data_IF_723813541776
#
_entry.id   IF_723813541776
#
_cell.length_a   1.000
_cell.length_b   1.000
_cell.length_c   1.000
_cell.angle_alpha   90.00
_cell.angle_beta   90.00
_cell.angle_gamma   90.00
#
_symmetry.space_group_name_H-M   'P 1'
#
loop_
_entity.id
_entity.type
_entity.pdbx_description
1 polymer ?
#
# COMPACT_ATOMS: atom_id res chain seq x y z
N UNK A 1 -37.39 -4.67 -34.65
CA UNK A 1 -37.57 -3.73 -33.26
C UNK A 1 -36.55 -4.18 -32.44
N UNK A 2 -35.26 -3.95 -32.12
CA UNK A 2 -34.00 -4.34 -31.36
C UNK A 2 -34.08 -2.89 -30.53
N UNK A 3 -34.74 -3.40 -29.08
CA UNK A 3 -34.82 -2.66 -28.09
C UNK A 3 -33.18 -2.67 -27.48
N UNK A 4 -33.14 -1.19 -27.06
CA UNK A 4 -32.02 -0.84 -26.73
C UNK A 4 -31.89 -1.17 -25.36
N UNK A 5 -31.06 -2.62 -25.16
CA UNK A 5 -30.57 -2.43 -23.36
C UNK A 5 -29.26 -1.74 -22.85
N UNK A 6 -30.15 -0.58 -22.76
CA UNK A 6 -29.67 0.28 -21.80
C UNK A 6 -30.04 0.15 -20.41
N UNK A 7 -29.08 -0.38 -19.24
CA UNK A 7 -29.59 -1.39 -18.50
C UNK A 7 -29.26 -2.12 -17.91
N UNK A 8 -28.00 -2.68 -18.41
CA UNK A 8 -26.90 -3.76 -17.27
C UNK A 8 -26.18 -2.91 -16.99
N UNK A 9 -25.59 -2.77 -15.67
CA UNK A 9 -24.52 -2.13 -15.31
C UNK A 9 -23.39 -2.47 -15.83
N UNK A 10 -22.79 -2.29 -16.94
CA UNK A 10 -21.75 -3.44 -17.41
C UNK A 10 -19.80 -2.89 -17.16
N UNK A 11 -20.35 -3.29 -15.51
CA UNK A 11 -19.16 -2.57 -14.53
C UNK A 11 -18.67 -1.33 -14.30
N UNK A 12 -19.00 -0.10 -15.35
CA UNK A 12 -18.92 0.86 -15.01
C UNK A 12 -18.94 1.26 -13.71
N UNK A 13 -20.79 1.25 -13.72
CA UNK A 13 -21.58 1.37 -11.80
C UNK A 13 -20.50 1.26 -11.39
N UNK A 14 -19.81 0.02 -10.90
CA UNK A 14 -18.83 -0.49 -10.03
C UNK A 14 -17.66 0.69 -9.78
N UNK A 15 -17.12 0.66 -10.98
CA UNK A 15 -15.97 1.99 -11.31
C UNK A 15 -16.41 3.60 -10.95
N UNK A 16 -17.43 3.64 -10.70
CA UNK A 16 -18.13 4.88 -10.52
C UNK A 16 -18.23 5.45 -9.17
N UNK A 17 -18.89 3.85 -8.46
CA UNK A 17 -18.63 3.90 -7.23
C UNK A 17 -17.34 4.23 -6.47
N UNK A 18 -16.39 3.26 -6.62
CA UNK A 18 -15.16 2.91 -6.55
C UNK A 18 -14.32 4.61 -6.35
N UNK A 19 -14.74 5.65 -7.55
CA UNK A 19 -14.01 6.90 -7.88
C UNK A 19 -14.60 7.68 -6.99
N UNK A 20 -15.60 7.39 -5.98
CA UNK A 20 -16.89 8.44 -5.41
C UNK A 20 -16.06 8.22 -4.24
N UNK A 21 -15.78 6.43 -3.85
CA UNK A 21 -15.15 6.25 -2.35
C UNK A 21 -13.41 6.36 -2.47
N UNK A 22 -12.81 6.60 -3.41
CA UNK A 22 -11.31 6.94 -3.48
C UNK A 22 -11.17 8.57 -2.91
N UNK A 23 -12.88 9.16 -3.68
CA UNK A 23 -12.40 10.84 -3.77
C UNK A 23 -13.07 11.21 -2.56
N UNK A 24 -13.70 10.37 -1.89
CA UNK A 24 -14.38 11.00 -0.34
C UNK A 24 -12.50 10.70 1.32
N UNK A 25 -12.29 9.39 0.84
CA UNK A 25 -11.07 8.53 1.67
C UNK A 25 -9.77 8.79 1.38
N UNK A 26 -9.46 9.35 -0.29
CA UNK A 26 -8.65 9.27 -0.74
C UNK A 26 -7.95 8.30 -1.32
N UNK A 27 -7.03 8.51 -2.41
CA UNK A 27 -6.53 7.10 -2.99
C UNK A 27 -4.93 6.15 -2.18
N UNK A 28 -4.42 7.53 -1.08
CA UNK A 28 -3.69 6.97 0.41
C UNK A 28 -4.30 6.54 0.84
N UNK A 29 -5.92 6.34 1.50
CA UNK A 29 -6.39 6.31 2.92
C UNK A 29 -6.89 4.37 2.60
N UNK A 30 -6.88 3.99 1.28
CA UNK A 30 -7.71 2.96 1.11
C UNK A 30 -6.99 1.47 1.30
N UNK A 31 -5.44 1.68 0.67
CA UNK A 31 -4.69 0.65 0.98
C UNK A 31 -4.09 0.81 2.44
N UNK A 32 -4.08 1.72 2.87
CA UNK A 32 -3.74 1.84 4.01
C UNK A 32 -4.90 0.68 5.03
N UNK A 33 -5.86 1.08 4.89
CA UNK A 33 -6.83 0.47 5.47
C UNK A 33 -7.15 -1.14 4.93
N UNK A 34 -7.38 -1.37 4.22
CA UNK A 34 -7.12 -2.61 3.35
C UNK A 34 -5.61 -3.29 3.83
N UNK A 35 -4.73 -2.75 3.50
CA UNK A 35 -3.57 -3.39 4.54
C UNK A 35 -4.06 -4.09 6.02
N UNK A 36 -4.42 -3.19 7.22
CA UNK A 36 -4.96 -3.69 8.34
C UNK A 36 -6.09 -4.86 8.36
N UNK A 37 -6.72 -4.14 7.49
CA UNK A 37 -8.30 -5.23 7.73
C UNK A 37 -7.30 -6.48 6.74
N UNK A 38 -7.09 -6.59 5.97
CA UNK A 38 -6.66 -7.85 5.43
C UNK A 38 -5.53 -8.70 6.20
N UNK A 39 -4.91 -8.39 7.17
CA UNK A 39 -4.11 -9.25 7.95
C UNK A 39 -4.95 -9.54 9.25
N UNK A 40 -5.58 -8.59 9.51
CA UNK A 40 -6.76 -8.93 10.57
C UNK A 40 -7.77 -10.55 10.11
N UNK A 41 -8.34 -10.11 8.83
CA UNK A 41 -9.06 -11.27 8.70
C UNK A 41 -8.28 -12.30 8.05
N UNK A 42 -6.79 -12.32 7.69
CA UNK A 42 -5.77 -13.71 7.52
C UNK A 42 -5.91 -14.17 8.84
N UNK A 43 -5.49 -13.49 9.83
CA UNK A 43 -5.57 -14.35 11.27
C UNK A 43 -7.04 -15.14 11.39
N UNK A 44 -8.12 -14.32 11.49
CA UNK A 44 -9.48 -14.46 11.56
C UNK A 44 -9.53 -16.16 11.12
N UNK A 45 -9.34 -15.84 10.04
CA UNK A 45 -9.31 -16.72 8.56
C UNK A 45 -8.80 -18.64 9.42
N UNK A 46 -7.37 -17.70 9.87
CA UNK A 46 -6.44 -18.99 9.64
C UNK A 46 -6.89 -20.04 10.94
N UNK A 47 -7.33 -18.90 12.07
CA UNK A 47 -7.76 -19.46 13.55
C UNK A 47 -9.33 -20.11 12.92
N UNK A 48 -10.21 -19.63 12.42
CA UNK A 48 -11.40 -19.98 12.25
C UNK A 48 -10.89 -21.41 11.04
N UNK A 49 -10.20 -21.33 10.41
CA UNK A 49 -10.12 -22.87 9.81
C UNK A 49 -10.00 -24.14 10.30
N UNK A 50 -8.79 -23.78 11.51
CA UNK A 50 -8.55 -24.52 12.67
C UNK A 50 -9.61 -25.24 13.92
N UNK A 51 -10.53 -24.64 13.81
CA UNK A 51 -12.06 -25.05 14.36
C UNK A 51 -12.57 -25.63 13.50
N UNK A 52 -12.34 -25.49 12.03
CA UNK A 52 -12.87 -26.43 10.85
C UNK A 52 -12.75 -27.34 10.16
N UNK A 53 -11.09 -27.70 10.54
CA UNK A 53 -10.50 -28.54 9.98
C UNK A 53 -10.49 -29.71 11.18
N UNK A 54 -10.72 -30.02 12.12
CA UNK A 54 -10.51 -31.03 13.46
C UNK A 54 -11.02 -32.22 12.71
N UNK A 55 -11.24 -32.35 11.30
CA UNK A 55 -11.38 -33.94 10.92
C UNK A 55 -10.29 -34.08 9.55
N UNK A 56 -9.35 -33.70 9.18
CA UNK A 56 -8.59 -34.24 8.24
C UNK A 56 -7.18 -32.82 8.55
N UNK A 57 -6.70 -34.06 8.89
CA UNK A 57 -5.11 -34.04 9.14
C UNK A 57 -4.10 -33.95 7.43
N UNK A 58 -2.69 -33.30 7.57
CA UNK A 58 -1.92 -32.27 8.79
C UNK A 58 -1.03 -31.25 7.31
N UNK A 59 -1.12 -30.69 8.73
CA UNK A 59 -0.45 -28.97 8.54
C UNK A 59 0.77 -29.09 7.70
N UNK A 60 1.10 -27.79 6.66
CA UNK A 60 1.96 -27.43 6.64
C UNK A 60 1.81 -25.73 5.94
N UNK A 61 2.33 -24.66 6.69
CA UNK A 61 2.33 -23.13 6.36
C UNK A 61 3.04 -22.11 7.77
N UNK A 62 4.32 -23.02 7.77
CA UNK A 62 4.71 -21.11 7.68
C UNK A 62 4.88 -20.50 6.75
N UNK A 63 4.33 -19.14 6.53
CA UNK A 63 5.41 -18.10 6.06
C UNK A 63 5.79 -17.41 7.02
N UNK A 64 7.10 -17.26 7.02
CA UNK A 64 7.79 -16.32 7.62
C UNK A 64 7.66 -15.07 7.14
N UNK A 65 7.43 -14.24 8.15
CA UNK A 65 7.25 -12.62 7.65
C UNK A 65 8.47 -12.19 7.52
N UNK A 66 8.68 -12.57 5.62
CA UNK A 66 9.80 -11.36 4.73
C UNK A 66 8.36 -11.60 3.52
N UNK A 67 8.26 -10.59 3.25
CA UNK A 67 7.76 -9.53 2.56
C UNK A 67 8.49 -7.87 3.28
N UNK A 68 8.97 -6.98 2.21
CA UNK A 68 9.90 -6.05 2.68
C UNK A 68 9.51 -4.90 3.62
N UNK A 69 9.99 -4.14 4.35
CA UNK A 69 9.73 -2.96 4.82
C UNK A 69 9.05 -1.87 3.75
N UNK A 70 7.53 -2.14 3.32
CA UNK A 70 6.82 -1.22 2.93
C UNK A 70 6.92 -0.05 3.70
N UNK A 71 7.99 0.47 3.75
CA UNK A 71 7.95 1.78 4.78
C UNK A 71 8.75 2.41 3.63
N UNK A 72 7.83 2.92 2.75
CA UNK A 72 7.93 4.15 1.15
C UNK A 72 6.45 4.22 0.80
N UNK A 73 5.60 5.02 1.15
CA UNK A 73 4.96 5.43 -0.07
C UNK A 73 3.96 6.37 1.08
N UNK A 74 4.82 7.41 2.16
CA UNK A 74 4.40 8.44 2.70
C UNK A 74 5.12 9.53 1.44
N UNK A 75 4.44 9.83 0.87
CA UNK A 75 4.54 11.39 0.42
C UNK A 75 3.61 12.28 1.62
N UNK A 76 4.47 12.41 2.41
CA UNK A 76 4.59 13.53 3.24
C UNK A 76 5.84 14.28 2.89
N UNK A 77 5.19 15.88 2.76
CA UNK A 77 6.28 16.53 1.85
C UNK A 77 6.96 17.57 3.33
N UNK A 78 7.72 18.50 2.96
CA UNK A 78 7.72 19.75 2.59
C UNK A 78 8.76 20.00 1.72
N UNK A 79 8.39 21.14 0.82
CA UNK A 79 9.50 21.67 0.17
C UNK A 79 9.90 22.87 1.32
N UNK A 80 11.06 23.14 1.29
CA UNK A 80 12.16 24.01 2.21
C UNK A 80 13.64 23.70 2.15
N UNK A 81 13.96 24.75 1.54
CA UNK A 81 15.25 25.64 1.30
C UNK A 81 16.35 24.63 2.14
N UNK A 82 17.42 24.22 1.11
CA UNK A 82 18.74 24.45 1.14
C UNK A 82 19.41 24.86 0.12
N UNK A 83 19.61 26.02 0.70
CA UNK A 83 20.62 26.81 0.16
C UNK A 83 22.03 26.88 0.41
N UNK A 84 22.96 26.80 -0.01
CA UNK A 84 24.43 26.84 0.13
C UNK A 84 25.23 25.36 -0.18
N UNK A 85 25.46 25.65 -2.47
CA UNK A 85 26.29 25.05 -2.63
C UNK A 85 28.14 25.74 -1.96
N UNK A 86 28.65 24.69 -1.86
CA UNK A 86 30.08 25.05 -0.61
C UNK A 86 31.04 25.95 -1.55
N UNK A 87 32.05 26.14 -0.98
CA UNK A 87 33.36 26.35 -1.17
C UNK A 87 34.10 27.00 0.01
N UNK A 88 34.43 26.26 1.03
CA UNK A 88 35.54 26.57 2.06
C UNK A 88 36.65 25.29 1.79
N UNK A 89 37.39 25.18 0.40
CA UNK A 89 38.19 24.18 0.23
C UNK A 89 39.46 24.73 0.99
N UNK A 90 39.81 24.73 2.18
CA UNK A 90 41.13 23.95 2.99
C UNK A 90 42.15 25.09 2.62
N UNK A 91 42.81 25.59 2.78
CA UNK A 91 43.92 26.48 2.97
C UNK A 91 44.86 25.95 3.24
N UNK A 92 45.57 24.99 3.07
CA UNK A 92 46.31 23.46 3.74
C UNK A 92 47.23 22.72 2.65
N UNK A 93 47.56 23.31 0.99
CA UNK A 93 48.95 22.65 1.04
C UNK A 93 49.54 23.63 -0.19
N UNK A 94 51.13 23.50 -0.03
CA UNK A 94 51.52 23.81 -1.45
C UNK A 94 52.27 25.43 -1.83
N UNK A 95 52.83 25.91 -0.96
CA UNK A 95 53.53 26.82 -1.74
C UNK A 95 54.95 26.95 -0.23
N UNK A 96 56.07 26.04 -0.50
CA UNK A 96 57.36 25.76 -0.36
C UNK A 96 57.83 25.98 -1.51
N UNK A 97 57.90 27.52 -2.56
CA UNK A 97 59.20 27.70 -3.66
C UNK A 97 58.94 29.25 -3.60
#
# INVERSE_FOLDING_TARGET
MSLPLIGMPQGAEWLIILAIVVLVFGAAKLPELARGTGQALRIFKSETKGLRDDDDKPKKATPTAELPPAADAGTDAPARDEVAEGEIVDEHHERNA
#
